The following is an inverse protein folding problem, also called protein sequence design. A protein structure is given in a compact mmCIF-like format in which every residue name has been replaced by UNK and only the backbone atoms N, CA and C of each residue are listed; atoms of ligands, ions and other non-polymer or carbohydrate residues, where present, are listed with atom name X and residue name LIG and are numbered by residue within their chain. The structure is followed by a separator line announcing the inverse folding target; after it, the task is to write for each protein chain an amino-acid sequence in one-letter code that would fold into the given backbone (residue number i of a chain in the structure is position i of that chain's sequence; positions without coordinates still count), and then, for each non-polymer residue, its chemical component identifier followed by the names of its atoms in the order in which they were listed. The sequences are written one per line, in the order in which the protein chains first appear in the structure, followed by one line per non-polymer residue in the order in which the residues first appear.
data_IF_256878026121
#
_entry.id   IF_256878026121
#
_cell.length_a   1.000
_cell.length_b   1.000
_cell.length_c   1.000
_cell.angle_alpha   90.00
_cell.angle_beta   90.00
_cell.angle_gamma   90.00
#
_symmetry.space_group_name_H-M   'P 1'
#
loop_
_entity.id
_entity.type
_entity.pdbx_description
1 polymer ?
#
# COMPACT_ATOMS: atom_id res chain seq x y z
N UNK A 1 -31.49 -14.28 -35.20
CA UNK A 1 -30.39 -13.20 -35.10
C UNK A 1 -30.03 -13.38 -33.82
N UNK A 2 -28.64 -13.92 -33.65
CA UNK A 2 -27.95 -13.58 -32.08
C UNK A 2 -26.73 -12.42 -32.29
N UNK A 3 -26.99 -10.70 -31.68
CA UNK A 3 -26.27 -10.13 -31.69
C UNK A 3 -25.13 -10.84 -30.88
N UNK A 4 -24.16 -10.90 -31.12
CA UNK A 4 -22.70 -10.90 -30.52
C UNK A 4 -22.22 -9.68 -30.01
N UNK A 5 -22.02 -9.80 -28.87
CA UNK A 5 -21.87 -8.74 -28.04
C UNK A 5 -19.93 -8.91 -28.35
N UNK A 6 -19.51 -8.00 -29.37
CA UNK A 6 -17.95 -8.14 -29.32
C UNK A 6 -17.67 -7.36 -28.04
N UNK A 7 -16.92 -7.84 -27.18
CA UNK A 7 -16.04 -7.11 -25.94
C UNK A 7 -15.06 -6.38 -26.89
N UNK A 8 -14.74 -4.89 -26.86
CA UNK A 8 -13.95 -4.06 -27.74
C UNK A 8 -12.52 -4.70 -26.16
N UNK A 9 -11.44 -5.34 -27.24
CA UNK A 9 -10.00 -5.30 -26.48
C UNK A 9 -9.70 -3.87 -25.64
N UNK A 10 -9.70 -4.15 -24.34
CA UNK A 10 -9.34 -3.17 -23.75
C UNK A 10 -7.81 -2.53 -23.93
N UNK A 11 -7.60 -1.17 -24.29
CA UNK A 11 -5.83 -0.64 -24.54
C UNK A 11 -4.93 -1.52 -23.32
N UNK A 12 -3.71 -1.68 -23.59
CA UNK A 12 -2.93 -2.53 -22.78
C UNK A 12 -2.96 -1.44 -21.68
N UNK A 13 -2.92 -1.84 -20.61
CA UNK A 13 -2.44 -1.18 -19.22
C UNK A 13 -1.09 -1.13 -18.84
N UNK A 14 -0.87 0.34 -18.77
CA UNK A 14 0.22 1.08 -18.78
C UNK A 14 0.86 0.07 -17.52
N UNK A 15 2.65 0.31 -17.43
CA UNK A 15 3.16 -1.31 -16.67
C UNK A 15 3.02 -0.51 -15.10
N UNK A 16 2.73 0.48 -14.77
CA UNK A 16 3.01 1.13 -13.42
C UNK A 16 1.16 -0.10 -12.87
N UNK A 17 0.25 0.38 -13.44
CA UNK A 17 -0.85 -0.46 -13.34
C UNK A 17 -0.85 -1.68 -13.15
N UNK A 18 0.64 -2.00 -13.80
CA UNK A 18 0.34 -3.90 -13.20
C UNK A 18 0.94 -3.75 -11.82
N UNK A 19 1.57 -3.17 -11.28
CA UNK A 19 2.24 -3.33 -9.92
C UNK A 19 0.78 -3.61 -9.03
N UNK A 20 -0.10 -3.05 -8.85
CA UNK A 20 -1.48 -2.96 -8.49
C UNK A 20 -1.87 -4.97 -8.01
N UNK A 21 -1.80 -5.10 -9.29
CA UNK A 21 -2.33 -6.18 -8.82
C UNK A 21 -1.37 -7.68 -8.33
N UNK A 22 0.45 -7.77 -7.73
CA UNK A 22 0.59 -8.57 -6.95
C UNK A 22 0.16 -7.88 -5.26
N UNK A 23 -0.09 -7.01 -4.80
CA UNK A 23 -0.65 -6.94 -3.45
C UNK A 23 -1.88 -7.43 -3.36
N UNK A 24 -2.95 -7.17 -4.73
CA UNK A 24 -4.31 -7.55 -4.99
C UNK A 24 -4.54 -9.47 -4.66
N UNK A 25 -3.69 -9.84 -5.50
CA UNK A 25 -3.41 -11.38 -5.66
C UNK A 25 -3.03 -11.61 -4.00
N UNK A 26 -1.78 -10.98 -3.17
CA UNK A 26 -1.62 -11.40 -1.94
C UNK A 26 -2.91 -11.95 -0.92
N UNK A 27 -3.23 -10.21 -1.07
CA UNK A 27 -5.11 -10.15 -0.03
C UNK A 27 -5.86 -10.96 -0.37
N UNK A 28 -5.93 -11.88 -1.88
CA UNK A 28 -7.15 -12.04 -1.80
C UNK A 28 -7.10 -13.33 -2.23
N UNK A 29 -5.38 -14.06 -2.00
CA UNK A 29 -5.00 -15.21 -1.47
C UNK A 29 -5.21 -16.08 -0.27
N UNK A 30 -4.91 -15.04 0.19
CA UNK A 30 -5.38 -14.79 2.21
C UNK A 30 -5.97 -14.82 2.50
N UNK A 31 -7.13 -13.92 2.18
CA UNK A 31 -8.31 -14.36 2.29
C UNK A 31 -9.29 -15.16 2.51
N UNK A 32 -9.27 -16.11 1.15
CA UNK A 32 -10.09 -16.76 0.56
C UNK A 32 -9.12 -18.29 1.45
N UNK A 33 -8.64 -18.01 2.10
CA UNK A 33 -7.72 -19.34 2.81
C UNK A 33 -8.05 -19.07 4.15
N UNK A 34 -8.67 -17.71 4.54
CA UNK A 34 -9.58 -17.61 6.25
C UNK A 34 -8.36 -17.30 6.95
N UNK A 35 -7.32 -16.78 6.53
CA UNK A 35 -5.80 -16.45 7.33
C UNK A 35 -6.20 -15.38 7.84
N UNK A 36 -4.94 -14.61 8.25
CA UNK A 36 -4.57 -13.01 9.27
C UNK A 36 -5.52 -12.25 7.99
N UNK A 37 -6.20 -12.05 7.27
CA UNK A 37 -6.71 -10.77 6.53
C UNK A 37 -7.78 -11.04 5.98
N UNK A 38 -9.13 -10.88 6.18
CA UNK A 38 -10.35 -11.17 5.34
C UNK A 38 -10.41 -9.94 4.43
N UNK A 39 -10.42 -10.21 3.27
CA UNK A 39 -10.64 -8.71 2.13
C UNK A 39 -11.52 -9.76 0.99
N UNK A 40 -13.01 -9.51 1.45
CA UNK A 40 -13.86 -10.18 0.15
C UNK A 40 -13.89 -9.25 -1.04
N UNK A 41 -13.62 -8.33 -0.62
CA UNK A 41 -13.45 -6.83 -1.91
C UNK A 41 -12.18 -7.62 -2.66
N UNK A 42 -10.78 -7.75 -2.16
CA UNK A 42 -9.76 -8.14 -3.07
C UNK A 42 -10.10 -9.77 -3.93
N UNK A 43 -10.79 -10.27 -3.24
CA UNK A 43 -11.18 -11.80 -3.76
C UNK A 43 -12.29 -11.48 -4.92
N UNK A 44 -13.58 -10.75 -4.85
CA UNK A 44 -14.17 -10.14 -5.87
C UNK A 44 -13.20 -9.68 -7.20
N UNK A 45 -12.76 -8.58 -7.14
CA UNK A 45 -11.79 -7.80 -8.16
C UNK A 45 -11.17 -9.02 -8.92
N UNK A 46 -10.10 -10.18 -7.68
CA UNK A 46 -8.95 -10.72 -8.72
C UNK A 46 -9.94 -11.83 -9.25
N UNK A 47 -11.31 -12.24 -8.98
CA UNK A 47 -12.20 -13.37 -9.18
C UNK A 47 -12.42 -12.83 -10.92
N UNK A 48 -12.63 -11.47 -10.96
CA UNK A 48 -13.46 -10.57 -12.23
C UNK A 48 -12.26 -10.82 -13.34
N UNK A 49 -11.13 -10.11 -12.85
CA UNK A 49 -10.11 -9.83 -13.41
C UNK A 49 -9.12 -11.10 -14.01
N UNK A 50 -9.20 -11.88 -13.49
CA UNK A 50 -8.76 -13.48 -13.77
C UNK A 50 -7.05 -13.72 -14.50
N UNK A 51 -6.42 -12.64 -13.94
CA UNK A 51 -5.09 -11.43 -14.22
C UNK A 51 -3.99 -12.92 -13.71
N UNK A 52 -3.10 -14.31 -14.64
CA UNK A 52 -2.69 -15.15 -14.83
C UNK A 52 -1.26 -14.71 -14.36
N UNK A 53 -0.92 -14.18 -13.07
CA UNK A 53 0.73 -14.07 -12.32
C UNK A 53 1.58 -14.79 -12.59
N UNK A 54 2.91 -14.87 -13.83
CA UNK A 54 3.89 -15.90 -13.49
C UNK A 54 4.83 -16.18 -12.65
N UNK A 55 5.69 -16.96 -12.72
CA UNK A 55 6.96 -16.95 -11.78
C UNK A 55 6.47 -16.96 -10.18
N UNK A 56 7.45 -16.05 -9.66
CA UNK A 56 7.67 -15.61 -8.21
C UNK A 56 6.14 -14.81 -7.88
N UNK A 57 5.74 -13.89 -9.04
CA UNK A 57 4.64 -13.45 -8.62
C UNK A 57 3.66 -14.24 -8.13
N UNK A 58 3.12 -14.97 -8.44
CA UNK A 58 2.39 -15.98 -8.21
C UNK A 58 2.59 -16.83 -7.30
N UNK A 59 3.64 -16.79 -5.95
CA UNK A 59 3.81 -17.64 -5.22
C UNK A 59 3.51 -17.34 -3.83
N UNK A 60 2.79 -18.43 -3.41
CA UNK A 60 2.05 -18.56 -1.78
C UNK A 60 2.94 -17.94 -0.61
N UNK A 61 4.10 -17.65 -0.78
CA UNK A 61 5.23 -17.40 0.33
C UNK A 61 5.23 -15.38 -0.14
N UNK A 62 5.03 -14.85 -1.42
CA UNK A 62 4.89 -13.80 -1.81
C UNK A 62 3.34 -13.10 -1.32
N UNK A 63 2.34 -13.84 -1.53
CA UNK A 63 0.79 -13.66 -0.81
C UNK A 63 1.06 -13.47 0.35
N UNK A 64 1.52 -14.44 1.20
CA UNK A 64 1.97 -13.97 2.79
C UNK A 64 2.38 -12.81 3.01
N UNK A 65 3.55 -12.35 2.52
CA UNK A 65 4.10 -11.26 2.48
C UNK A 65 3.27 -9.94 2.41
N UNK A 66 2.75 -10.11 1.08
CA UNK A 66 1.81 -8.96 0.96
C UNK A 66 0.54 -8.74 2.20
N UNK A 67 -0.29 -10.10 2.36
CA UNK A 67 -1.32 -10.04 3.12
C UNK A 67 -0.62 -9.67 4.32
N UNK A 68 0.60 -10.09 5.24
CA UNK A 68 1.09 -9.85 6.49
C UNK A 68 1.35 -7.99 6.61
N UNK A 69 2.24 -7.89 5.46
CA UNK A 69 2.05 -6.16 5.31
C UNK A 69 0.68 -5.71 5.70
N UNK A 70 -0.10 -5.53 4.60
CA UNK A 70 -1.31 -5.41 4.59
C UNK A 70 -1.90 -5.28 5.66
N UNK A 71 -2.21 -6.55 6.74
CA UNK A 71 -2.47 -6.52 8.36
C UNK A 71 -1.91 -5.57 9.20
N UNK A 72 -0.76 -5.57 8.81
CA UNK A 72 0.17 -4.52 9.53
C UNK A 72 0.26 -3.25 9.53
N UNK A 73 -0.14 -2.65 8.24
CA UNK A 73 -0.88 -1.32 7.99
C UNK A 73 -2.64 -1.33 9.06
N UNK A 74 -3.20 -2.30 8.74
CA UNK A 74 -4.60 -2.14 8.84
C UNK A 74 -4.54 -1.90 10.59
N UNK A 75 -3.78 -2.88 11.00
CA UNK A 75 -3.58 -2.87 12.68
C UNK A 75 -2.92 -1.23 13.54
N UNK A 76 -1.92 -0.67 12.51
CA UNK A 76 -1.21 0.31 12.62
C UNK A 76 -2.31 1.51 13.11
N UNK A 77 -3.18 1.52 11.28
CA UNK A 77 -4.13 2.67 10.98
C UNK A 77 -5.23 2.55 11.84
N UNK A 78 -5.91 1.53 12.54
CA UNK A 78 -7.17 1.09 13.77
C UNK A 78 -6.05 1.95 14.77
N UNK A 79 -5.36 1.58 15.42
CA UNK A 79 -4.53 2.07 16.82
C UNK A 79 -4.68 3.83 16.43
N UNK A 80 -3.96 4.19 15.04
CA UNK A 80 -4.22 5.46 15.38
C UNK A 80 -5.21 6.08 14.99
N UNK A 81 -6.66 5.59 14.35
CA UNK A 81 -7.66 5.86 14.22
C UNK A 81 -8.30 6.16 15.91
N UNK A 82 -8.44 5.10 16.77
CA UNK A 82 -8.58 5.46 18.22
C UNK A 82 -8.01 6.50 18.59
N UNK A 83 -6.72 6.67 18.65
CA UNK A 83 -5.74 7.72 19.11
C UNK A 83 -6.40 8.70 18.80
N UNK A 84 -6.42 9.35 17.52
CA UNK A 84 -7.10 10.35 16.80
C UNK A 84 -8.28 10.56 16.47
N UNK A 85 -9.10 10.43 16.70
CA UNK A 85 -11.00 10.50 16.51
C UNK A 85 -11.41 11.22 15.54
N UNK A 86 -10.47 12.97 15.37
CA UNK A 86 -10.88 13.40 14.36
C UNK A 86 -9.80 13.88 13.70
N UNK A 87 -9.11 12.67 13.28
CA UNK A 87 -7.93 12.90 12.20
C UNK A 87 -8.58 12.15 10.94
N UNK A 88 -8.40 13.18 9.44
CA UNK A 88 -8.90 12.47 8.29
C UNK A 88 -7.79 11.36 7.94
N UNK A 89 -8.55 10.55 7.15
CA UNK A 89 -7.58 9.28 6.31
C UNK A 89 -6.66 9.52 5.45
N UNK A 90 -5.76 9.26 4.81
CA UNK A 90 -5.00 9.56 3.87
C UNK A 90 -4.31 8.00 3.38
N UNK A 91 -4.96 7.57 2.15
CA UNK A 91 -4.56 6.13 1.41
C UNK A 91 -3.88 6.44 0.60
N UNK A 92 -2.49 7.10 0.43
CA UNK A 92 -2.38 7.55 -0.45
C UNK A 92 -1.28 5.74 -1.29
N UNK A 93 -1.72 5.74 -2.80
CA UNK A 93 -1.05 4.88 -3.39
C UNK A 93 -2.31 3.71 -3.23
N UNK A 94 -3.48 4.12 -3.68
CA UNK A 94 -4.57 3.10 -2.84
C UNK A 94 -4.75 2.34 -3.47
N UNK A 95 -4.46 2.00 -4.74
CA UNK A 95 -4.53 1.05 -5.46
C UNK A 95 -5.98 0.84 -5.80
N UNK A 96 -6.19 -0.53 -5.94
CA UNK A 96 -7.42 -1.19 -5.55
C UNK A 96 -7.12 -2.33 -4.28
N UNK A 97 -6.44 -1.18 -3.26
CA UNK A 97 -6.83 -2.00 -1.77
C UNK A 97 -8.23 -1.20 -1.04
N UNK A 98 -8.80 -2.62 -1.02
CA UNK A 98 -10.19 -2.49 0.31
C UNK A 98 -10.09 -1.92 1.63
N UNK A 99 -9.34 -1.21 1.87
CA UNK A 99 -8.67 -0.59 3.24
C UNK A 99 -9.90 -0.01 3.81
N UNK A 100 -10.50 1.05 3.06
CA UNK A 100 -11.79 2.05 3.40
C UNK A 100 -13.20 1.26 3.95
N UNK A 101 -13.00 -0.49 3.06
CA UNK A 101 -13.84 -1.32 3.46
C UNK A 101 -13.71 -1.89 4.91
N UNK A 102 -12.38 -2.23 4.92
CA UNK A 102 -12.11 -3.12 5.63
C UNK A 102 -11.62 -2.66 7.54
N UNK A 103 -11.61 -1.50 7.42
CA UNK A 103 -11.71 -0.32 7.99
C UNK A 103 -12.52 -0.01 8.55
N UNK A 104 -13.63 -0.10 9.49
CA UNK A 104 -14.74 0.65 10.10
C UNK A 104 -14.47 2.30 9.91
N UNK A 105 -14.87 2.79 9.08
CA UNK A 105 -14.52 4.52 9.43
C UNK A 105 -15.06 5.32 10.36
N UNK A 106 -16.37 4.72 11.01
CA UNK A 106 -16.39 5.69 12.17
C UNK A 106 -17.09 6.75 11.90
N UNK A 107 -17.75 6.97 10.23
CA UNK A 107 -18.02 8.70 10.28
C UNK A 107 -17.13 9.01 10.01
N UNK A 108 -15.10 9.10 9.52
CA UNK A 108 -14.57 9.60 9.43
C UNK A 108 -14.20 9.94 8.33
N UNK A 109 -13.63 11.35 7.60
CA UNK A 109 -13.28 11.81 5.94
C UNK A 109 -12.03 10.74 5.89
N UNK A 110 -12.43 9.97 5.09
CA UNK A 110 -11.27 8.73 4.07
C UNK A 110 -10.74 9.24 2.65
N UNK A 111 -9.72 9.43 2.49
CA UNK A 111 -9.40 9.60 0.83
C UNK A 111 -8.54 8.60 0.53
N UNK A 112 -9.03 7.65 -0.34
CA UNK A 112 -8.47 7.18 -1.01
C UNK A 112 -7.87 7.91 -2.05
N UNK A 113 -6.38 8.03 -2.34
CA UNK A 113 -5.77 9.01 -3.38
C UNK A 113 -4.88 7.70 -4.45
N UNK A 114 -4.73 8.26 -5.89
CA UNK A 114 -3.85 7.32 -6.83
C UNK A 114 -3.60 8.79 -7.75
N UNK A 115 -3.01 7.75 -8.70
CA UNK A 115 -3.13 8.15 -10.29
C UNK A 115 -4.82 8.55 -10.80
N UNK A 116 -5.18 9.10 -11.72
CA UNK A 116 -6.51 9.60 -12.26
C UNK A 116 -6.94 8.41 -12.97
N UNK A 117 -6.10 7.46 -13.65
CA UNK A 117 -6.18 6.30 -14.40
C UNK A 117 -6.43 5.03 -13.33
N UNK A 118 -5.53 5.22 -12.63
CA UNK A 118 -5.91 3.81 -11.05
C UNK A 118 -7.37 4.64 -10.63
N UNK A 119 -7.64 5.37 -10.57
CA UNK A 119 -8.76 5.76 -9.89
C UNK A 119 -10.15 5.96 -10.80
N UNK A 120 -9.84 5.65 -11.80
CA UNK A 120 -10.95 5.29 -12.70
C UNK A 120 -11.23 4.11 -12.86
N UNK A 121 -10.04 3.35 -13.10
CA UNK A 121 -10.02 1.78 -12.88
C UNK A 121 -10.74 1.35 -11.61
N UNK A 122 -10.33 1.82 -10.66
CA UNK A 122 -11.03 1.93 -9.13
C UNK A 122 -12.28 1.98 -8.85
N UNK A 123 -12.89 2.80 -9.51
CA UNK A 123 -14.20 3.11 -9.88
C UNK A 123 -14.94 2.10 -10.18
N UNK A 124 -14.88 1.16 -10.87
CA UNK A 124 -15.63 0.34 -11.50
C UNK A 124 -15.87 -0.64 -10.39
N UNK A 125 -14.96 -1.01 -8.83
CA UNK A 125 -15.36 -1.71 -8.16
C UNK A 125 -15.63 -0.73 -6.84
N UNK A 126 -15.31 0.21 -6.76
CA UNK A 126 -15.29 1.07 -5.39
C UNK A 126 -16.78 2.12 -5.71
N UNK A 127 -17.57 2.48 -4.20
CA UNK A 127 -18.71 3.31 -4.87
C UNK A 127 -17.99 4.39 -4.09
N UNK A 128 -17.98 5.39 -4.44
CA UNK A 128 -17.41 6.82 -3.26
C UNK A 128 -19.09 6.85 -2.06
N UNK A 129 -18.33 7.51 -1.21
CA UNK A 129 -19.73 7.79 0.12
C UNK A 129 -19.30 9.35 0.58
N UNK A 130 -20.32 9.71 1.35
CA UNK A 130 -20.19 11.38 1.74
C UNK A 130 -18.08 11.31 2.92
N UNK A 131 -18.08 9.88 3.73
CA UNK A 131 -16.96 9.63 4.29
C UNK A 131 -15.89 8.90 3.53
N UNK A 132 -16.19 8.42 2.31
CA UNK A 132 -14.76 8.05 1.52
C UNK A 132 -15.26 8.43 0.54
N UNK A 133 -13.72 9.17 0.24
CA UNK A 133 -13.30 9.99 -1.27
C UNK A 133 -12.28 9.19 -2.11
N UNK A 134 -12.74 9.45 -3.81
CA UNK A 134 -11.82 8.61 -4.12
C UNK A 134 -10.88 10.06 -5.13
N UNK A 135 -9.69 10.06 -4.49
CA UNK A 135 -8.87 11.24 -5.63
C UNK A 135 -7.81 11.14 -6.62
N UNK A 136 -8.23 11.59 -7.62
CA UNK A 136 -7.20 10.76 -8.77
C UNK A 136 -6.06 12.47 -9.32
N UNK A 137 -4.92 12.48 -9.07
CA UNK A 137 -3.88 12.96 -8.55
C UNK A 137 -2.85 12.56 -8.58
N UNK A 138 -1.61 13.31 -8.86
CA UNK A 138 -0.16 13.14 -9.00
C UNK A 138 -0.20 13.75 -7.55
N UNK A 139 0.61 12.97 -6.30
CA UNK A 139 1.05 13.57 -4.78
C UNK A 139 2.42 14.48 -4.94
N UNK A 140 2.73 14.55 -5.94
CA UNK A 140 4.01 15.52 -6.29
C UNK A 140 3.09 16.84 -6.79
N UNK A 141 1.78 16.93 -6.70
CA UNK A 141 0.96 18.17 -7.34
C UNK A 141 0.76 18.68 -6.04
N UNK A 142 0.47 19.94 -5.60
CA UNK A 142 -0.07 21.12 -4.70
C UNK A 142 -1.37 20.91 -4.52
N UNK A 143 -2.45 21.20 -5.44
CA UNK A 143 -3.76 21.64 -5.43
C UNK A 143 -4.88 20.77 -5.51
N UNK A 144 -4.33 19.31 -5.07
CA UNK A 144 -5.08 18.62 -4.48
C UNK A 144 -5.46 18.42 -3.10
N UNK A 145 -4.68 19.24 -2.33
CA UNK A 145 -4.45 19.08 -0.94
C UNK A 145 -5.67 20.21 -0.30
N UNK A 146 -5.84 21.37 -1.47
CA UNK A 146 -7.05 22.01 -1.08
C UNK A 146 -8.47 21.41 -1.05
N UNK A 147 -8.32 20.11 -1.94
CA UNK A 147 -9.61 19.42 -1.83
C UNK A 147 -9.94 18.62 -0.40
N UNK A 148 -8.97 18.71 0.79
CA UNK A 148 -8.74 18.13 1.87
C UNK A 148 -9.15 18.85 2.79
N UNK A 149 -9.77 18.92 4.31
CA UNK A 149 -9.88 19.49 5.45
C UNK A 149 -8.44 20.09 5.92
N UNK A 150 -7.92 21.31 6.02
CA UNK A 150 -7.09 21.81 6.33
C UNK A 150 -6.81 22.20 8.17
N UNK A 151 -5.99 21.59 8.53
CA UNK A 151 -5.35 22.38 10.16
C UNK A 151 -6.04 21.33 10.98
N UNK A 152 -6.37 19.75 10.33
CA UNK A 152 -7.11 18.27 10.80
C UNK A 152 -6.22 17.66 11.00
N UNK A 153 -5.95 17.25 12.08
CA UNK A 153 -4.76 16.01 12.26
C UNK A 153 -5.20 14.87 11.32
N UNK A 154 -4.68 13.94 10.64
CA UNK A 154 -4.03 13.13 9.65
C UNK A 154 -3.55 12.16 9.78
N UNK A 155 -3.91 10.85 9.49
CA UNK A 155 -3.42 9.65 9.65
C UNK A 155 -2.93 9.19 7.88
N UNK A 156 -1.99 8.90 7.55
CA UNK A 156 -1.39 8.66 6.51
C UNK A 156 -0.64 7.40 6.38
N UNK A 157 -1.59 6.65 5.12
CA UNK A 157 -1.27 5.28 5.10
C UNK A 157 -0.16 5.49 3.61
N UNK A 158 1.11 4.79 3.29
CA UNK A 158 1.39 4.72 2.41
C UNK A 158 2.40 3.25 2.15
N UNK A 159 1.16 2.55 1.74
CA UNK A 159 1.93 1.43 1.34
C UNK A 159 2.07 0.90 -0.40
N UNK A 160 3.61 0.86 -0.51
CA UNK A 160 3.91 0.12 -1.87
C UNK A 160 4.29 1.33 -2.58
N UNK A 161 4.54 2.64 -1.94
CA UNK A 161 4.44 3.58 -2.94
C UNK A 161 5.81 4.47 -2.81
N UNK A 162 6.58 4.44 -1.53
CA UNK A 162 7.70 5.31 -1.42
C UNK A 162 8.76 5.44 -1.78
N UNK A 163 9.13 4.10 -2.72
CA UNK A 163 9.88 3.51 -3.37
C UNK A 163 9.67 4.20 -4.47
N UNK A 164 8.89 4.65 -5.19
CA UNK A 164 9.06 4.99 -6.78
C UNK A 164 8.88 6.73 -6.52
N UNK A 165 9.34 7.52 -5.44
CA UNK A 165 9.52 8.98 -5.22
C UNK A 165 10.96 8.97 -5.12
N UNK A 166 11.17 9.66 -5.92
CA UNK A 166 12.93 10.90 -5.47
C UNK A 166 13.10 10.83 -4.00
N UNK A 167 14.03 10.76 -3.35
CA UNK A 167 14.27 11.16 -1.75
C UNK A 167 14.42 12.36 -1.49
N UNK A 168 14.13 13.64 -2.77
CA UNK A 168 13.85 14.40 -2.52
C UNK A 168 12.45 15.20 -2.88
N UNK A 169 11.77 14.56 -3.46
CA UNK A 169 10.54 14.57 -3.91
C UNK A 169 9.48 14.32 -2.74
N UNK A 170 10.04 12.97 -2.31
CA UNK A 170 9.75 12.43 -0.90
C UNK A 170 9.54 13.31 0.34
N UNK A 171 10.81 14.09 0.08
CA UNK A 171 11.17 14.82 1.46
C UNK A 171 10.04 16.25 1.09
N UNK A 172 9.52 16.93 0.13
CA UNK A 172 8.65 18.13 -0.14
C UNK A 172 7.47 17.56 -0.15
N UNK A 173 7.16 16.30 -0.36
CA UNK A 173 5.51 15.70 -0.42
C UNK A 173 5.05 15.87 1.16
N UNK A 174 6.39 15.13 2.11
CA UNK A 174 6.22 15.12 3.64
C UNK A 174 6.05 16.47 3.84
N UNK A 175 6.63 17.49 3.58
CA UNK A 175 6.73 18.81 4.04
C UNK A 175 5.79 19.52 3.72
N UNK A 176 5.27 19.46 2.77
CA UNK A 176 3.83 19.99 2.43
C UNK A 176 2.09 19.22 3.00
N UNK A 177 2.47 18.00 3.41
CA UNK A 177 1.44 17.63 4.39
C UNK A 177 1.53 18.12 5.50
N UNK A 178 3.03 17.96 6.25
CA UNK A 178 2.93 18.56 7.28
C UNK A 178 2.42 20.30 7.54
N UNK A 179 2.27 20.72 7.14
CA UNK A 179 1.92 22.26 6.76
C UNK A 179 0.75 22.33 6.70
N UNK A 180 -0.09 21.30 5.58
CA UNK A 180 -1.42 21.44 5.43
C UNK A 180 -2.32 20.66 6.74
N UNK A 181 -1.69 19.85 7.24
CA UNK A 181 -2.46 19.28 8.61
C UNK A 181 -2.29 19.37 10.01
N UNK A 182 -0.70 20.27 9.93
CA UNK A 182 -0.70 20.50 11.50
C UNK A 182 -0.01 18.78 11.89
N UNK A 183 -0.52 18.20 12.78
CA UNK A 183 -0.71 16.28 13.39
C UNK A 183 -0.51 15.74 12.29
N UNK A 184 0.54 15.06 11.62
CA UNK A 184 0.29 14.06 11.05
C UNK A 184 0.78 12.32 11.45
N UNK A 185 0.39 11.61 11.11
CA UNK A 185 1.06 10.05 11.69
C UNK A 185 0.94 9.26 10.12
N UNK A 186 2.13 8.77 10.10
CA UNK A 186 2.65 8.28 8.97
C UNK A 186 3.07 7.22 8.99
N UNK A 187 2.38 5.60 8.52
CA UNK A 187 3.19 4.54 8.57
C UNK A 187 3.34 4.73 6.79
N UNK A 188 4.61 4.14 6.47
CA UNK A 188 5.09 3.93 5.14
C UNK A 188 6.07 2.67 4.91
N UNK A 189 5.96 2.18 4.01
CA UNK A 189 7.05 1.01 3.52
C UNK A 189 8.05 1.37 3.01
N UNK A 190 9.48 1.24 2.72
CA UNK A 190 10.87 1.65 2.61
C UNK A 190 11.39 0.45 1.14
N UNK A 191 12.31 0.42 0.33
CA UNK A 191 13.47 0.21 0.10
C UNK A 191 14.48 0.66 1.02
N UNK A 192 15.48 -0.51 1.91
CA UNK A 192 16.95 -0.08 1.48
C UNK A 192 17.78 0.36 0.30
N UNK A 193 18.73 1.04 0.73
CA UNK A 193 19.47 1.10 -0.87
C UNK A 193 19.90 -0.26 -1.21
N UNK A 194 20.08 -0.93 -0.76
CA UNK A 194 20.50 -2.56 -0.61
C UNK A 194 19.31 -2.73 -1.63
N UNK A 195 18.02 -2.99 -0.82
CA UNK A 195 17.28 -3.74 -1.45
C UNK A 195 16.63 -2.64 -2.80
N UNK A 196 16.72 -1.23 -3.15
CA UNK A 196 16.73 -0.65 -4.32
C UNK A 196 17.65 -1.43 -5.47
N UNK A 197 18.57 -1.29 -4.96
CA UNK A 197 19.67 -1.68 -6.17
C UNK A 197 19.47 -3.37 -6.24
N UNK A 198 19.02 -4.17 -5.90
CA UNK A 198 18.64 -5.54 -5.50
C UNK A 198 17.67 -5.97 -6.43
N UNK A 199 16.37 -4.81 -6.32
CA UNK A 199 15.37 -4.61 -7.20
C UNK A 199 15.39 -4.97 -8.28
N UNK A 200 16.60 -4.09 -9.33
CA UNK A 200 17.10 -3.84 -10.44
C UNK A 200 17.09 -5.38 -11.59
N UNK A 201 17.30 -6.51 -10.85
CA UNK A 201 17.88 -7.69 -11.29
C UNK A 201 16.97 -8.57 -10.71
N UNK A 202 16.03 -8.83 -9.93
CA UNK A 202 15.19 -10.19 -9.64
C UNK A 202 13.72 -9.65 -8.84
N UNK A 203 13.32 -8.60 -9.07
CA UNK A 203 11.80 -8.16 -8.48
C UNK A 203 10.66 -8.49 -9.40
N UNK A 204 9.52 -9.09 -8.46
CA UNK A 204 8.50 -9.61 -9.39
C UNK A 204 8.25 -8.29 -9.88
N UNK A 205 8.51 -6.42 -9.28
CA UNK A 205 8.09 -5.77 -9.97
C UNK A 205 8.78 -5.19 -11.14
N UNK A 206 9.71 -6.01 -11.48
CA UNK A 206 10.59 -5.89 -13.20
C UNK A 206 9.48 -6.52 -13.93
N UNK A 207 9.01 -7.74 -13.45
CA UNK A 207 8.40 -8.40 -14.31
C UNK A 207 6.43 -7.64 -14.59
N UNK A 208 6.10 -6.40 -14.30
CA UNK A 208 5.61 -5.71 -14.40
C UNK A 208 6.14 -3.65 -15.12
N UNK A 209 7.33 -3.75 -15.11
CA UNK A 209 7.84 -2.99 -15.83
C UNK A 209 8.50 -1.72 -15.06
N UNK A 210 8.71 -1.89 -13.97
CA UNK A 210 9.54 -1.16 -13.35
C UNK A 210 10.74 -0.87 -13.11
N UNK A 211 11.45 -0.03 -13.38
CA UNK A 211 12.85 -0.38 -13.44
C UNK A 211 13.95 0.53 -12.25
N UNK A 212 12.83 1.54 -11.90
CA UNK A 212 13.84 2.47 -10.98
C UNK A 212 13.26 2.23 -9.60
N UNK A 213 13.52 2.33 -8.36
CA UNK A 213 13.34 2.24 -7.28
C UNK A 213 14.52 2.97 -6.27
N UNK A 214 14.09 3.83 -5.38
CA UNK A 214 14.72 4.85 -4.19
C UNK A 214 14.48 4.06 -3.14
N UNK A 215 15.89 3.62 -2.12
CA UNK A 215 15.57 3.34 -0.59
C UNK A 215 16.44 4.14 0.23
N UNK A 216 16.38 3.74 1.58
CA UNK A 216 17.20 5.29 2.47
C UNK A 216 17.60 3.43 3.53
N UNK A 217 18.67 3.93 4.10
CA UNK A 217 19.13 3.32 5.35
C UNK A 217 19.25 3.98 6.21
N UNK A 218 18.95 5.00 6.59
CA UNK A 218 18.67 5.77 7.48
C UNK A 218 17.22 5.92 7.39
N UNK A 219 16.42 5.80 8.90
CA UNK A 219 15.17 6.33 9.25
C UNK A 219 15.00 7.61 9.27
N UNK A 220 15.77 8.35 9.86
CA UNK A 220 15.91 9.76 9.84
C UNK A 220 15.87 10.37 8.35
N UNK A 221 16.41 10.26 7.54
CA UNK A 221 16.71 10.79 6.12
C UNK A 221 15.71 11.31 5.35
N UNK A 222 13.82 10.61 5.38
CA UNK A 222 12.91 11.05 5.00
C UNK A 222 12.69 11.85 5.70
N UNK A 223 12.68 12.09 7.05
CA UNK A 223 12.08 13.19 7.77
C UNK A 223 12.82 14.76 7.54
N UNK A 224 14.03 14.61 7.37
CA UNK A 224 15.12 15.85 7.48
C UNK A 224 14.47 16.90 6.97
N UNK A 225 14.58 17.85 7.81
CA UNK A 225 14.19 19.32 6.74
C UNK A 225 12.61 19.41 6.58
N UNK A 226 11.80 18.40 7.11
CA UNK A 226 9.92 18.54 6.93
C UNK A 226 9.12 18.64 7.92
N UNK A 227 10.20 18.91 9.28
CA UNK A 227 9.10 19.31 10.44
C UNK A 227 8.19 17.88 10.73
N UNK A 228 8.25 16.65 10.62
CA UNK A 228 8.41 15.14 10.82
C UNK A 228 9.59 14.12 12.23
N UNK A 229 9.63 13.67 12.25
CA UNK A 229 10.49 12.71 12.94
C UNK A 229 10.02 11.40 12.52
N UNK A 230 10.80 10.58 12.87
CA UNK A 230 10.96 9.35 12.44
C UNK A 230 10.53 8.75 14.22
N UNK A 231 9.47 7.74 14.33
CA UNK A 231 9.64 7.27 15.58
C UNK A 231 9.92 5.69 15.80
N UNK A 232 9.54 4.96 14.93
CA UNK A 232 9.49 3.53 15.38
C UNK A 232 9.94 2.81 13.59
N UNK A 233 10.62 1.69 13.78
CA UNK A 233 10.47 0.50 13.05
C UNK A 233 9.48 -0.69 12.68
N UNK A 234 8.93 -0.75 12.16
CA UNK A 234 7.81 -2.02 12.19
C UNK A 234 7.92 -3.11 12.06
N UNK A 235 7.57 -4.58 12.13
CA UNK A 235 7.56 -6.04 11.54
C UNK A 235 7.06 -6.05 10.94
N UNK A 236 7.28 -6.36 9.44
CA UNK A 236 6.52 -6.63 7.83
C UNK A 236 5.61 -7.47 8.62
N UNK A 237 6.64 -8.81 8.92
CA UNK A 237 6.04 -10.43 9.31
C UNK A 237 6.24 -10.67 10.65
N UNK A 238 5.41 -9.91 11.73
CA UNK A 238 5.45 -10.30 13.03
C UNK A 238 4.77 -11.99 13.34
N UNK A 239 5.36 -12.28 14.52
CA UNK A 239 5.01 -13.99 14.98
C UNK A 239 3.78 -13.73 14.82
N UNK A 240 2.89 -12.75 15.69
CA UNK A 240 1.73 -13.32 15.84
C UNK A 240 0.82 -13.13 14.11
N UNK A 241 1.00 -12.93 13.15
CA UNK A 241 0.65 -13.25 11.98
C UNK A 241 1.18 -14.77 11.38
N UNK A 242 2.22 -14.78 11.78
CA UNK A 242 3.55 -15.62 11.04
C UNK A 242 2.57 -17.17 11.78
N UNK A 243 2.02 -17.24 13.25
CA UNK A 243 1.38 -18.55 14.01
C UNK A 243 0.17 -18.45 13.37
N UNK A 244 -0.50 -18.05 12.52
CA UNK A 244 -1.61 -17.99 11.61
C UNK A 244 -1.38 -18.97 10.28
N UNK A 245 -0.41 -18.80 10.15
CA UNK A 245 0.14 -20.21 8.85
C UNK A 245 -0.06 -21.44 9.03
N UNK A 246 -0.31 -22.31 8.33
CA UNK A 246 -0.35 -23.53 8.42
C UNK A 246 0.97 -24.17 9.14
N UNK A 247 1.12 -24.87 10.17
CA UNK A 247 1.99 -25.34 11.18
C UNK A 247 2.88 -25.49 10.28
N UNK A 248 2.83 -26.61 9.51
CA UNK A 248 4.01 -27.05 8.24
C UNK A 248 4.91 -26.05 7.79
N UNK A 249 4.26 -24.29 7.56
CA UNK A 249 4.98 -23.52 7.18
C UNK A 249 5.29 -22.49 8.19
N UNK A 250 5.15 -22.49 8.92
CA UNK A 250 5.54 -21.39 9.85
C UNK A 250 7.11 -21.40 9.67
N UNK A 251 7.98 -22.64 10.12
CA UNK A 251 9.09 -22.47 10.23
C UNK A 251 10.22 -22.08 9.40
N UNK A 252 9.53 -22.58 7.82
CA UNK A 252 10.32 -21.91 6.75
C UNK A 252 9.94 -20.50 6.86
N UNK A 253 9.00 -20.03 6.44
CA UNK A 253 8.56 -18.92 6.30
C UNK A 253 9.20 -17.98 7.20
N UNK A 254 9.49 -18.13 8.45
CA UNK A 254 9.89 -17.48 9.83
C UNK A 254 11.49 -17.56 9.14
N UNK A 255 12.34 -18.75 8.73
CA UNK A 255 13.68 -18.77 8.80
C UNK A 255 14.11 -17.58 7.26
N UNK A 256 13.11 -18.10 5.78
CA UNK A 256 13.48 -17.24 4.95
C UNK A 256 12.97 -15.57 4.59
N UNK A 257 11.49 -15.36 5.52
CA UNK A 257 10.80 -14.40 5.43
C UNK A 257 10.98 -13.83 6.47
N UNK A 258 12.21 -13.54 7.61
CA UNK A 258 12.28 -12.82 8.29
C UNK A 258 13.34 -12.41 9.20
N UNK A 259 13.93 -11.67 10.23
CA UNK A 259 14.98 -10.95 10.71
C UNK A 259 15.74 -10.33 10.02
N UNK A 260 17.20 -10.65 10.32
CA UNK A 260 17.96 -9.29 9.64
C UNK A 260 18.28 -9.29 7.75
N UNK A 261 18.04 -10.63 7.54
CA UNK A 261 17.67 -10.86 6.13
C UNK A 261 16.92 -10.19 4.53
N UNK A 262 15.30 -10.16 5.52
CA UNK A 262 13.86 -9.56 5.39
C UNK A 262 14.19 -8.00 5.37
N UNK A 263 15.12 -7.61 6.19
CA UNK A 263 15.44 -5.88 6.86
C UNK A 263 15.92 -5.26 6.06
N UNK A 264 17.19 -6.17 5.39
CA UNK A 264 18.14 -5.52 4.06
C UNK A 264 17.48 -4.96 3.20
N UNK A 265 16.10 -5.72 2.78
CA UNK A 265 15.84 -5.13 1.32
C UNK A 265 14.27 -4.08 1.83
N UNK A 266 14.09 -4.39 2.90
CA UNK A 266 12.67 -4.29 2.55
C UNK A 266 11.98 -3.57 4.46
N UNK A 267 11.73 -2.33 4.51
CA UNK A 267 11.27 -1.37 5.94
C UNK A 267 9.94 -0.91 5.84
N UNK A 268 9.59 -1.23 7.36
CA UNK A 268 8.51 -0.49 7.75
C UNK A 268 8.95 0.64 8.81
N UNK A 269 8.67 1.86 8.24
CA UNK A 269 8.80 3.30 9.59
C UNK A 269 7.17 4.07 9.86
N UNK A 270 7.09 4.14 11.03
CA UNK A 270 6.25 5.50 11.58
C UNK A 270 7.02 6.55 11.56
N UNK A 271 6.37 7.53 11.08
CA UNK A 271 6.79 8.79 11.54
C UNK A 271 5.53 9.98 12.20
N UNK A 272 5.73 11.11 12.45
CA UNK A 272 5.22 12.13 13.43
C UNK A 272 5.75 13.30 13.13
#
# INVERSE_FOLDING_TARGET
MKQSNSVKPQPPMDHVSRTLYIPLYGKAWVSRRELFLRDEKAEEIWAAEGFPLKGKAGSKWLAYTMGMRSAVFDQWTRKQMTQLPDAVVLHVGCGMDSRCLRLEQQNRLWFDVDFPEVIAERKRYFTETETCRMLGTDIREETWLERIPRGQPAIIVMEGVSMYLQPEVLKEVLKRWKAHFGEIRILMDVYTVFGAKASKYRNPINEVGVTTVFGFDDPGEPAQGTGIRFVQEHTMTPDWLIQQLPKGEQGFFRWMFTGKMARKIYRLYEYR
#
